data_IF_787681296537
#
_entry.id   IF_787681296537
#
_cell.length_a   1.000
_cell.length_b   1.000
_cell.length_c   1.000
_cell.angle_alpha   90.00
_cell.angle_beta   90.00
_cell.angle_gamma   90.00
#
_symmetry.space_group_name_H-M   'P 1'
#
loop_
_entity.id
_entity.type
_entity.pdbx_description
1 polymer ?
#
# COMPACT_ATOMS: atom_id res chain seq x y z
N UNK A 1 -3.45 -1.74 -7.29
CA UNK A 1 -3.77 -1.96 -8.94
C UNK A 1 -4.30 -4.05 -8.32
N UNK A 2 -5.49 -4.13 -8.70
CA UNK A 2 -6.06 -5.61 -8.50
C UNK A 2 -5.15 -6.43 -8.87
N UNK A 3 -5.53 -7.95 -9.48
CA UNK A 3 -4.87 -8.73 -10.28
C UNK A 3 -4.90 -8.41 -11.70
N UNK A 4 -6.04 -7.88 -12.21
CA UNK A 4 -5.87 -7.44 -13.79
C UNK A 4 -5.30 -6.53 -14.19
N UNK A 5 -5.17 -5.62 -12.82
CA UNK A 5 -4.03 -4.73 -13.71
C UNK A 5 -3.34 -5.12 -13.61
N UNK A 6 -2.45 -5.67 -12.62
CA UNK A 6 -1.13 -6.54 -12.72
C UNK A 6 -1.02 -7.39 -13.96
N UNK A 7 -1.99 -8.00 -14.10
CA UNK A 7 -2.05 -8.55 -15.62
C UNK A 7 -1.85 -7.99 -16.82
N UNK A 8 -2.57 -7.16 -17.26
CA UNK A 8 -2.49 -5.84 -17.99
C UNK A 8 -1.07 -5.33 -17.73
N UNK A 9 -0.71 -5.11 -16.67
CA UNK A 9 0.77 -4.85 -16.99
C UNK A 9 1.88 -5.68 -17.39
N UNK A 10 1.83 -6.81 -16.42
CA UNK A 10 2.49 -7.66 -17.43
C UNK A 10 2.45 -7.60 -18.84
N UNK A 11 1.54 -7.97 -19.42
CA UNK A 11 0.83 -8.12 -20.64
C UNK A 11 1.75 -6.86 -22.05
N UNK A 12 1.77 -5.95 -20.78
CA UNK A 12 2.59 -4.53 -21.59
C UNK A 12 3.77 -4.78 -22.09
N UNK A 13 4.27 -5.33 -21.04
CA UNK A 13 6.14 -5.57 -20.62
C UNK A 13 6.30 -6.95 -21.13
N UNK A 14 4.98 -7.98 -21.43
CA UNK A 14 5.87 -9.03 -22.54
C UNK A 14 6.12 -8.22 -23.77
N UNK A 15 6.10 -7.93 -24.55
CA UNK A 15 5.97 -7.50 -25.69
C UNK A 15 7.58 -7.13 -26.23
N UNK A 16 8.43 -5.94 -25.36
CA UNK A 16 9.52 -5.97 -25.32
C UNK A 16 10.25 -7.18 -25.14
N UNK A 17 10.47 -8.00 -24.01
CA UNK A 17 10.42 -8.91 -23.94
C UNK A 17 10.59 -9.63 -25.14
N UNK A 18 9.55 -10.48 -25.60
CA UNK A 18 9.16 -11.50 -27.06
C UNK A 18 10.05 -10.77 -28.39
N UNK A 19 10.26 -9.97 -28.32
CA UNK A 19 10.59 -8.99 -29.53
C UNK A 19 12.38 -9.41 -29.30
N UNK A 20 12.90 -9.43 -28.06
CA UNK A 20 14.19 -9.50 -27.35
C UNK A 20 14.73 -10.60 -28.20
N UNK A 21 13.78 -12.02 -27.41
CA UNK A 21 13.95 -13.11 -27.61
C UNK A 21 13.89 -13.61 -29.01
N UNK A 22 12.88 -13.00 -29.70
CA UNK A 22 12.80 -13.36 -31.14
C UNK A 22 14.36 -12.80 -31.90
N UNK A 23 14.63 -11.31 -31.72
CA UNK A 23 15.82 -11.06 -32.52
C UNK A 23 17.22 -12.07 -32.41
N UNK A 24 17.26 -12.58 -30.72
CA UNK A 24 18.70 -13.61 -29.96
C UNK A 24 18.38 -14.71 -30.97
N UNK A 25 16.89 -15.28 -31.20
CA UNK A 25 16.33 -16.17 -31.59
C UNK A 25 16.88 -16.15 -33.66
N UNK A 26 16.75 -15.37 -34.11
CA UNK A 26 17.10 -14.73 -35.18
C UNK A 26 18.89 -14.68 -35.57
N UNK A 27 19.83 -13.70 -34.31
CA UNK A 27 21.17 -13.68 -34.55
C UNK A 27 21.81 -15.26 -34.14
N UNK A 28 21.30 -15.78 -33.23
CA UNK A 28 21.11 -17.58 -33.35
C UNK A 28 21.49 -18.42 -34.95
N UNK A 29 20.25 -17.79 -35.42
CA UNK A 29 19.97 -18.34 -36.79
C UNK A 29 20.73 -18.14 -37.91
N UNK A 30 21.32 -16.80 -37.70
CA UNK A 30 22.00 -16.07 -38.28
C UNK A 30 23.31 -16.57 -38.55
N UNK A 31 24.20 -16.85 -37.21
CA UNK A 31 25.08 -17.43 -36.66
C UNK A 31 25.42 -18.86 -37.19
N UNK A 32 24.44 -19.63 -37.25
CA UNK A 32 25.02 -21.31 -37.41
C UNK A 32 24.72 -20.83 -38.93
N UNK A 33 23.79 -19.95 -39.83
CA UNK A 33 23.66 -19.86 -40.81
C UNK A 33 25.12 -19.57 -41.29
N UNK A 34 25.56 -18.21 -40.93
CA UNK A 34 26.90 -18.23 -41.20
C UNK A 34 28.02 -18.85 -41.24
N UNK A 35 28.08 -19.69 -39.93
CA UNK A 35 28.88 -20.76 -39.58
C UNK A 35 29.31 -21.84 -40.57
N UNK A 36 27.69 -22.56 -40.87
CA UNK A 36 27.45 -23.35 -42.12
C UNK A 36 28.21 -23.07 -43.30
N UNK A 37 27.88 -21.95 -43.77
CA UNK A 37 27.94 -21.22 -45.02
C UNK A 37 29.79 -20.80 -45.34
N UNK A 38 30.27 -20.49 -43.99
CA UNK A 38 31.59 -20.51 -44.04
C UNK A 38 32.83 -21.86 -43.65
N UNK A 39 31.88 -22.92 -43.81
CA UNK A 39 32.43 -24.16 -43.08
C UNK A 39 33.52 -25.08 -44.16
N UNK A 40 33.72 -24.12 -45.01
CA UNK A 40 34.64 -24.39 -46.01
C UNK A 40 36.41 -24.18 -45.05
N UNK A 41 36.18 -23.27 -43.93
CA UNK A 41 37.61 -22.49 -43.30
C UNK A 41 37.47 -22.63 -42.37
N UNK A 42 38.02 -23.52 -40.73
CA UNK A 42 38.41 -23.78 -39.97
C UNK A 42 37.49 -24.77 -38.99
N UNK A 43 38.52 -26.20 -38.25
CA UNK A 43 37.72 -26.53 -37.66
C UNK A 43 37.78 -26.24 -36.47
N UNK A 44 37.15 -24.94 -35.62
CA UNK A 44 36.56 -24.13 -34.57
C UNK A 44 35.15 -25.26 -33.99
N UNK A 45 35.45 -25.44 -32.65
CA UNK A 45 34.45 -25.99 -32.04
C UNK A 45 33.20 -25.66 -31.39
N UNK A 46 32.20 -26.19 -32.27
CA UNK A 46 30.58 -25.70 -32.24
C UNK A 46 29.84 -25.49 -31.04
N UNK A 47 29.64 -24.49 -30.93
CA UNK A 47 28.55 -24.23 -29.51
C UNK A 47 27.53 -24.51 -29.66
N UNK A 48 27.60 -25.48 -28.13
CA UNK A 48 26.45 -26.16 -27.53
C UNK A 48 24.96 -25.37 -27.97
N UNK A 49 24.05 -26.25 -28.90
CA UNK A 49 22.43 -25.35 -28.73
C UNK A 49 21.79 -25.04 -27.54
N UNK A 50 22.06 -26.09 -26.60
CA UNK A 50 21.85 -26.07 -25.31
C UNK A 50 21.88 -24.69 -24.57
N UNK A 51 23.11 -24.01 -24.48
CA UNK A 51 23.70 -23.08 -24.18
C UNK A 51 23.39 -21.90 -24.44
N UNK A 52 23.35 -22.04 -25.98
CA UNK A 52 22.84 -20.62 -26.91
C UNK A 52 21.52 -20.53 -26.49
N UNK A 53 20.34 -21.50 -26.48
CA UNK A 53 19.35 -21.48 -25.75
C UNK A 53 19.05 -20.83 -24.25
N UNK A 54 19.85 -21.55 -23.47
CA UNK A 54 19.95 -20.88 -21.99
C UNK A 54 20.39 -19.19 -21.82
N UNK A 55 21.22 -19.34 -22.84
CA UNK A 55 21.65 -17.81 -22.79
C UNK A 55 21.09 -17.13 -23.11
N UNK A 56 19.79 -17.35 -24.11
CA UNK A 56 18.89 -16.25 -25.27
C UNK A 56 17.47 -16.03 -23.77
N UNK A 57 17.39 -17.50 -22.93
CA UNK A 57 16.40 -17.24 -21.92
C UNK A 57 17.18 -16.43 -20.91
N UNK A 58 18.06 -16.59 -20.45
CA UNK A 58 18.58 -15.50 -19.46
C UNK A 58 18.59 -13.76 -19.72
N UNK A 59 19.20 -13.47 -20.89
CA UNK A 59 19.21 -12.61 -21.28
C UNK A 59 17.62 -11.57 -21.54
N UNK A 60 16.82 -13.05 -22.23
CA UNK A 60 15.18 -11.97 -22.34
C UNK A 60 15.09 -11.99 -20.53
N UNK A 61 15.20 -12.96 -19.80
CA UNK A 61 14.94 -12.72 -18.15
C UNK A 61 15.13 -11.34 -17.16
N UNK A 62 16.85 -11.07 -17.91
CA UNK A 62 17.28 -9.79 -17.62
C UNK A 62 16.73 -8.91 -18.15
N UNK A 63 16.78 -8.96 -19.69
CA UNK A 63 15.56 -7.43 -20.22
C UNK A 63 14.56 -7.66 -19.21
N UNK A 64 13.66 -8.76 -19.32
CA UNK A 64 12.44 -8.31 -18.62
C UNK A 64 12.45 -7.87 -16.68
N UNK A 65 13.52 -8.11 -16.49
CA UNK A 65 13.61 -7.28 -14.80
C UNK A 65 14.08 -6.09 -15.07
N UNK A 66 14.89 -5.78 -15.87
CA UNK A 66 15.03 -4.21 -15.71
C UNK A 66 13.60 -3.64 -16.63
N UNK A 67 12.87 -3.83 -17.54
CA UNK A 67 11.46 -3.58 -17.80
C UNK A 67 11.09 -3.11 -16.60
N UNK A 68 11.07 -4.31 -16.15
CA UNK A 68 9.94 -3.74 -14.30
C UNK A 68 10.64 -2.99 -13.76
N UNK A 69 11.61 -2.76 -13.50
CA UNK A 69 12.47 -2.15 -12.11
C UNK A 69 13.07 -0.80 -12.62
N UNK A 70 13.19 -0.79 -13.69
CA UNK A 70 13.65 0.60 -14.31
C UNK A 70 12.89 1.60 -15.01
N UNK A 71 11.85 0.92 -16.23
CA UNK A 71 11.24 1.63 -16.92
C UNK A 71 9.70 1.23 -16.87
N UNK A 72 9.15 0.66 -15.72
CA UNK A 72 7.34 0.64 -15.49
C UNK A 72 7.39 1.43 -14.35
N UNK A 73 8.33 2.54 -13.91
CA UNK A 73 8.06 3.25 -12.36
C UNK A 73 8.17 4.87 -12.91
N UNK A 74 7.41 5.75 -12.20
CA UNK A 74 6.96 7.22 -12.53
C UNK A 74 8.07 7.64 -11.96
N UNK A 75 8.83 8.35 -12.52
CA UNK A 75 9.78 9.33 -11.82
C UNK A 75 9.14 10.56 -10.75
N UNK A 76 8.91 9.95 -9.65
CA UNK A 76 9.22 10.74 -8.32
C UNK A 76 10.14 10.98 -7.11
N UNK A 77 11.11 9.99 -7.11
CA UNK A 77 12.18 9.76 -5.95
C UNK A 77 13.41 9.82 -6.57
N UNK A 78 13.63 10.97 -6.37
CA UNK A 78 15.31 11.13 -6.90
C UNK A 78 15.74 11.42 -5.47
N UNK A 79 17.27 10.25 -5.24
CA UNK A 79 18.04 9.95 -4.19
C UNK A 79 17.49 9.71 -2.71
N UNK A 80 16.40 9.21 -2.46
CA UNK A 80 15.52 8.85 -1.55
C UNK A 80 16.01 7.50 -1.49
N UNK A 81 16.78 6.77 0.02
CA UNK A 81 17.22 5.67 0.61
C UNK A 81 16.42 5.54 2.03
N UNK A 82 16.01 4.32 2.34
CA UNK A 82 15.73 3.68 3.25
C UNK A 82 16.45 2.08 3.52
N UNK A 83 17.21 2.60 4.43
CA UNK A 83 18.50 1.58 5.54
C UNK A 83 17.86 1.18 6.36
N UNK A 84 16.61 1.29 6.87
CA UNK A 84 16.05 0.59 7.74
C UNK A 84 15.93 -1.38 7.54
N UNK A 85 16.40 -2.04 7.87
CA UNK A 85 16.13 -3.51 7.61
C UNK A 85 15.18 -3.99 8.54
N UNK A 86 14.13 -4.36 7.08
CA UNK A 86 12.60 -4.97 7.71
C UNK A 86 11.55 -3.95 7.87
N UNK A 87 11.76 -3.10 7.67
CA UNK A 87 11.09 -1.60 7.95
C UNK A 87 9.71 -1.98 6.56
N UNK A 88 10.14 -2.64 5.72
CA UNK A 88 8.48 -2.96 4.85
C UNK A 88 8.03 -4.30 5.46
N UNK A 89 8.65 -4.80 5.93
CA UNK A 89 7.84 -5.88 6.83
C UNK A 89 7.24 -5.40 7.98
N UNK A 90 7.71 -4.55 8.97
CA UNK A 90 7.04 -4.05 9.58
C UNK A 90 5.85 -3.22 9.38
N UNK A 91 5.79 -1.69 8.43
CA UNK A 91 5.00 -1.42 7.99
C UNK A 91 3.64 -2.16 7.38
N UNK A 92 4.06 -3.39 7.02
CA UNK A 92 3.10 -4.35 5.96
C UNK A 92 2.18 -4.92 7.32
N UNK A 93 2.92 -5.18 8.40
CA UNK A 93 2.43 -5.63 9.61
C UNK A 93 1.47 -4.65 10.46
N UNK A 94 2.31 -3.72 10.72
CA UNK A 94 1.35 -2.51 11.17
C UNK A 94 0.13 -1.79 10.89
N UNK A 95 0.25 -1.92 8.70
CA UNK A 95 -0.79 -1.24 8.03
C UNK A 95 -1.70 -2.89 7.91
N UNK A 96 -1.34 -3.83 8.54
CA UNK A 96 -1.78 -5.68 8.03
C UNK A 96 -2.27 -5.73 6.65
N UNK A 97 -1.47 -4.77 5.91
CA UNK A 97 -1.98 -5.10 4.27
C UNK A 97 -1.45 -6.22 3.49
N UNK A 98 -2.00 -6.83 3.15
CA UNK A 98 -1.35 -8.27 2.41
C UNK A 98 -0.97 -7.50 0.81
N UNK A 99 -1.68 -6.46 0.66
CA UNK A 99 -0.66 -5.86 -0.73
C UNK A 99 0.74 -5.38 -0.41
N UNK A 100 0.88 -5.00 0.52
CA UNK A 100 2.72 -4.46 1.23
C UNK A 100 3.26 -5.85 1.41
N UNK A 101 2.84 -6.83 2.09
CA UNK A 101 3.28 -8.10 1.64
C UNK A 101 3.70 -8.72 0.49
N UNK A 102 2.76 -8.64 -0.42
CA UNK A 102 2.43 -8.74 -1.91
C UNK A 102 3.96 -8.73 -2.40
N UNK A 103 4.21 -7.47 -2.51
CA UNK A 103 5.35 -6.39 -2.78
C UNK A 103 6.65 -6.84 -2.44
N UNK A 104 6.85 -7.35 -1.54
CA UNK A 104 8.18 -8.12 -0.85
C UNK A 104 8.05 -9.65 -1.47
N UNK A 105 7.04 -10.05 -1.20
CA UNK A 105 7.22 -11.52 -2.01
C UNK A 105 7.13 -11.48 -3.67
N UNK A 106 7.07 -10.60 -4.55
CA UNK A 106 7.19 -10.45 -5.84
C UNK A 106 8.68 -10.26 -5.95
N UNK A 107 9.68 -9.45 -4.62
CA UNK A 107 11.16 -8.91 -5.23
C UNK A 107 11.50 -10.49 -4.61
N UNK A 108 11.05 -11.29 -4.17
CA UNK A 108 11.50 -12.27 -3.83
C UNK A 108 12.08 -13.47 -5.14
N UNK A 109 10.37 -13.09 -5.64
CA UNK A 109 9.97 -14.50 -7.27
C UNK A 109 10.60 -13.65 -7.84
N UNK A 110 10.63 -12.64 -8.06
CA UNK A 110 11.52 -11.97 -9.47
C UNK A 110 12.81 -12.59 -9.61
N UNK A 111 13.68 -12.85 -8.63
CA UNK A 111 14.68 -13.22 -8.82
C UNK A 111 15.09 -14.74 -8.41
N UNK A 112 14.10 -15.34 -8.21
CA UNK A 112 14.48 -17.08 -8.53
C UNK A 112 15.30 -17.65 -9.71
N UNK A 113 14.62 -16.79 -11.06
CA UNK A 113 14.87 -17.34 -12.25
C UNK A 113 16.55 -17.26 -12.11
N UNK A 114 17.22 -15.97 -11.86
CA UNK A 114 18.71 -15.28 -11.53
C UNK A 114 19.73 -16.59 -10.89
N UNK A 115 18.98 -17.07 -9.78
CA UNK A 115 19.99 -18.23 -8.71
C UNK A 115 19.70 -19.62 -9.48
N UNK A 116 18.44 -19.66 -10.40
CA UNK A 116 18.58 -20.88 -11.68
C UNK A 116 19.10 -21.30 -12.62
N UNK A 117 19.38 -20.10 -13.41
CA UNK A 117 20.10 -19.94 -14.68
C UNK A 117 21.35 -19.82 -14.53
N UNK A 118 21.61 -18.89 -13.77
CA UNK A 118 23.79 -19.04 -13.52
C UNK A 118 24.29 -20.48 -13.27
N UNK A 119 24.09 -21.32 -12.50
CA UNK A 119 24.27 -22.43 -12.36
C UNK A 119 24.19 -23.83 -13.43
N UNK A 120 23.36 -23.30 -14.18
CA UNK A 120 22.86 -24.12 -15.62
C UNK A 120 23.75 -23.57 -16.35
N UNK A 121 24.37 -21.90 -17.26
CA UNK A 121 24.81 -21.55 -17.62
C UNK A 121 26.64 -21.85 -17.73
N UNK A 122 27.20 -21.16 -16.64
CA UNK A 122 28.00 -21.68 -15.77
C UNK A 122 28.79 -22.71 -15.01
N UNK A 123 29.80 -23.23 -15.16
CA UNK A 123 30.18 -24.23 -14.04
C UNK A 123 30.88 -23.29 -12.67
N UNK A 124 31.27 -22.23 -12.86
CA UNK A 124 31.62 -21.38 -11.83
C UNK A 124 30.65 -21.18 -10.71
N UNK A 125 29.03 -20.29 -11.41
CA UNK A 125 28.20 -20.03 -10.69
C UNK A 125 27.12 -21.65 -9.97
N UNK A 126 28.06 -22.62 -10.31
CA UNK A 126 27.91 -23.93 -9.58
C UNK A 126 28.30 -23.73 -8.13
N UNK A 127 29.09 -23.06 -7.51
CA UNK A 127 29.81 -22.97 -6.46
C UNK A 127 28.95 -21.69 -5.60
N UNK A 128 27.91 -21.59 -4.76
CA UNK A 128 27.10 -20.97 -3.96
C UNK A 128 27.92 -19.06 -4.35
N UNK A 129 29.07 -19.47 -3.43
CA UNK A 129 29.75 -17.67 -3.43
C UNK A 129 29.19 -17.21 -4.47
N UNK A 130 29.63 -17.78 -6.24
CA UNK A 130 29.50 -17.04 -7.37
C UNK A 130 28.27 -16.64 -7.63
N UNK A 131 27.08 -17.60 -7.12
CA UNK A 131 26.03 -17.13 -7.79
C UNK A 131 25.44 -16.08 -7.05
N UNK A 132 25.59 -15.42 -5.55
CA UNK A 132 25.25 -15.15 -4.86
C UNK A 132 25.51 -13.76 -4.81
N UNK A 133 27.22 -13.75 -5.43
CA UNK A 133 27.67 -12.51 -5.39
C UNK A 133 27.35 -11.87 -6.71
N UNK A 134 26.73 -12.77 -8.05
CA UNK A 134 26.16 -12.26 -8.94
C UNK A 134 24.49 -11.57 -8.37
N UNK A 135 24.12 -12.07 -7.77
CA UNK A 135 22.49 -11.98 -7.52
C UNK A 135 22.65 -10.84 -6.36
N UNK A 136 23.37 -10.77 -5.79
CA UNK A 136 23.28 -9.19 -4.26
C UNK A 136 24.17 -8.22 -5.36
N UNK A 137 24.82 -8.64 -6.29
CA UNK A 137 26.13 -7.87 -7.57
C UNK A 137 24.77 -6.52 -8.27
N UNK A 138 23.73 -7.68 -9.05
CA UNK A 138 22.55 -6.92 -10.15
C UNK A 138 21.68 -5.90 -9.13
N UNK A 139 21.38 -6.52 -7.73
CA UNK A 139 20.14 -6.18 -6.97
C UNK A 139 21.14 -4.90 -6.53
N UNK A 140 21.78 -4.64 -6.05
CA UNK A 140 22.50 -3.62 -5.50
C UNK A 140 22.80 -2.13 -6.64
N UNK A 141 22.88 -2.91 -8.22
CA UNK A 141 23.18 -2.40 -9.07
C UNK A 141 21.62 -1.55 -9.61
N UNK A 142 20.69 -2.78 -9.46
CA UNK A 142 19.31 -2.05 -10.00
C UNK A 142 19.06 -1.04 -8.54
N UNK A 143 18.92 -1.00 -7.51
CA UNK A 143 18.57 -0.03 -6.44
C UNK A 143 19.28 0.83 -6.61
N UNK A 144 20.83 1.32 -6.62
CA UNK A 144 21.22 2.15 -6.93
C UNK A 144 20.88 2.73 -8.24
N UNK A 145 20.70 2.19 -9.69
CA UNK A 145 20.18 2.89 -10.64
C UNK A 145 18.94 3.93 -10.36
N UNK A 146 17.59 2.64 -9.42
CA UNK A 146 16.70 3.63 -9.60
C UNK A 146 16.88 4.96 -8.87
N UNK A 147 17.57 4.50 -7.80
CA UNK A 147 17.96 5.77 -6.83
C UNK A 147 18.43 7.24 -7.62
N UNK A 148 19.35 6.50 -8.43
CA UNK A 148 20.09 7.71 -8.88
C UNK A 148 19.34 8.49 -10.42
N UNK A 149 18.45 7.45 -11.13
CA UNK A 149 17.87 8.27 -12.09
C UNK A 149 16.46 8.66 -11.42
N UNK A 150 15.69 8.42 -10.30
CA UNK A 150 14.47 8.72 -9.79
C UNK A 150 13.67 7.70 -9.96
N UNK A 151 13.86 6.73 -10.42
CA UNK A 151 12.88 5.70 -10.98
C UNK A 151 12.28 5.05 -9.48
N UNK A 152 12.88 5.13 -8.53
CA UNK A 152 12.35 4.70 -7.17
C UNK A 152 13.36 4.68 -5.91
N UNK A 153 13.06 4.56 -5.06
CA UNK A 153 13.73 4.57 -3.38
C UNK A 153 14.41 3.36 -3.75
N UNK A 154 15.71 3.71 -2.98
CA UNK A 154 16.64 2.68 -2.49
C UNK A 154 16.13 1.32 -0.99
N UNK A 155 15.82 0.38 -1.87
CA UNK A 155 15.06 -0.12 -0.38
C UNK A 155 15.73 -1.16 -0.41
N UNK A 156 16.51 -0.88 1.25
CA UNK A 156 17.24 -2.31 1.85
C UNK A 156 16.35 -3.73 1.49
N UNK A 157 15.25 -3.90 2.00
CA UNK A 157 14.53 -4.48 1.83
C UNK A 157 14.27 -5.43 0.59
N UNK A 158 14.64 -4.61 -0.28
CA UNK A 158 14.33 -4.82 -1.80
C UNK A 158 15.54 -5.92 -2.00
N UNK A 159 17.16 -5.20 -1.79
CA UNK A 159 18.39 -6.02 -1.90
C UNK A 159 18.01 -7.29 -1.12
N UNK A 160 17.27 -7.46 0.64
CA UNK A 160 16.96 -8.45 1.34
C UNK A 160 16.60 -9.61 0.12
N UNK A 161 15.17 -9.21 -0.31
CA UNK A 161 14.04 -10.07 -0.70
C UNK A 161 14.55 -10.35 -2.39
N UNK A 162 15.34 -9.59 -2.83
CA UNK A 162 16.14 -10.22 -4.27
C UNK A 162 17.18 -11.31 -3.83
N UNK A 163 18.25 -11.08 -2.89
CA UNK A 163 18.79 -12.18 -2.60
C UNK A 163 18.24 -13.25 -2.04
N UNK A 164 17.35 -13.16 -0.82
CA UNK A 164 16.57 -14.17 -0.99
C UNK A 164 16.23 -15.19 -2.07
N UNK A 165 15.68 -14.15 -2.90
CA UNK A 165 15.25 -15.25 -4.05
C UNK A 165 16.04 -15.76 -4.97
N UNK A 166 17.37 -15.13 -5.18
CA UNK A 166 18.35 -15.79 -6.12
C UNK A 166 19.10 -17.16 -5.06
N UNK A 167 18.80 -17.07 -3.72
CA UNK A 167 19.10 -18.34 -2.72
C UNK A 167 18.41 -19.23 -2.87
N UNK A 168 17.05 -19.14 -3.04
CA UNK A 168 15.59 -20.08 -3.29
C UNK A 168 16.10 -20.57 -4.54
N UNK A 169 16.60 -19.62 -5.66
CA UNK A 169 16.72 -20.41 -7.14
C UNK A 169 17.69 -21.30 -7.14
N UNK A 170 18.46 -20.87 -6.47
CA UNK A 170 19.84 -21.43 -6.09
C UNK A 170 19.80 -23.05 -5.98
N UNK A 171 18.86 -22.68 -4.47
CA UNK A 171 18.36 -24.20 -3.66
C UNK A 171 17.60 -25.37 -4.57
N UNK A 172 16.77 -24.70 -5.68
CA UNK A 172 16.05 -25.36 -6.16
C UNK A 172 16.88 -25.55 -7.24
N UNK A 173 17.60 -25.17 -7.97
CA UNK A 173 18.45 -25.94 -9.28
C UNK A 173 19.06 -27.08 -8.25
N UNK A 174 19.51 -27.09 -7.36
CA UNK A 174 20.76 -28.08 -6.32
C UNK A 174 19.58 -29.20 -6.11
N UNK A 175 18.70 -28.90 -5.82
CA UNK A 175 17.59 -29.66 -5.31
C UNK A 175 16.85 -30.64 -7.03
N UNK A 176 17.03 -29.99 -8.17
CA UNK A 176 16.36 -30.54 -9.33
C UNK A 176 17.73 -31.28 -9.65
N UNK A 177 19.16 -30.69 -10.05
CA UNK A 177 19.99 -31.41 -10.19
C UNK A 177 20.94 -32.84 -8.95
N UNK A 178 20.42 -32.96 -7.98
CA UNK A 178 20.64 -33.79 -7.17
C UNK A 178 19.67 -35.22 -7.66
N UNK A 179 18.11 -34.32 -7.84
CA UNK A 179 17.47 -35.73 -8.25
C UNK A 179 18.00 -36.15 -9.84
N UNK A 180 18.05 -35.56 -10.42
CA UNK A 180 18.38 -35.97 -12.09
C UNK A 180 20.09 -36.75 -12.02
N UNK A 181 20.67 -36.72 -10.68
CA UNK A 181 22.36 -37.00 -10.74
C UNK A 181 21.45 -38.10 -10.18
N UNK A 182 21.63 -38.26 -8.77
CA UNK A 182 21.30 -39.16 -8.20
C UNK A 182 19.99 -40.31 -8.07
N UNK A 183 19.02 -40.05 -8.87
CA UNK A 183 18.09 -40.26 -9.56
C UNK A 183 16.91 -40.64 -8.05
N UNK A 184 17.42 -40.48 -6.72
CA UNK A 184 16.59 -40.28 -5.80
C UNK A 184 16.87 -39.15 -4.73
N UNK A 185 16.09 -38.62 -3.93
CA UNK A 185 15.63 -37.47 -3.26
C UNK A 185 16.65 -37.90 -1.93
N UNK A 186 17.36 -37.27 -1.61
CA UNK A 186 18.21 -37.44 -0.23
C UNK A 186 17.55 -36.44 0.74
N UNK A 187 16.57 -37.15 2.04
CA UNK A 187 16.45 -36.06 2.84
C UNK A 187 17.56 -35.05 4.12
N UNK A 188 18.55 -35.12 3.66
CA UNK A 188 19.18 -34.23 4.17
C UNK A 188 19.09 -32.92 2.60
N UNK A 189 19.14 -33.36 1.58
CA UNK A 189 19.07 -32.24 0.40
C UNK A 189 17.64 -31.59 0.62
N UNK A 190 16.79 -32.65 0.63
CA UNK A 190 15.70 -31.86 0.86
C UNK A 190 14.96 -31.37 2.20
N UNK A 191 15.37 -31.38 3.29
CA UNK A 191 15.33 -30.34 4.49
C UNK A 191 15.84 -29.24 4.17
N UNK A 192 17.07 -29.17 3.66
CA UNK A 192 18.30 -28.09 3.48
C UNK A 192 17.37 -27.20 2.45
N UNK A 193 16.85 -27.80 1.20
CA UNK A 193 16.47 -26.42 0.49
C UNK A 193 14.72 -26.46 0.60
N UNK A 194 14.63 -26.69 1.53
CA UNK A 194 13.08 -26.35 1.96
C UNK A 194 12.84 -25.82 3.30
N UNK A 195 14.10 -25.87 4.18
CA UNK A 195 13.86 -24.87 5.36
C UNK A 195 13.53 -23.32 5.27
N UNK A 196 13.86 -22.84 3.80
CA UNK A 196 14.05 -21.44 3.94
C UNK A 196 12.28 -20.79 3.92
N UNK A 197 11.84 -21.73 2.95
CA UNK A 197 10.39 -21.29 2.36
C UNK A 197 9.20 -22.34 3.47
N UNK A 198 9.53 -23.01 4.17
CA UNK A 198 9.19 -23.84 5.16
C UNK A 198 8.83 -22.46 6.59
N UNK A 199 10.57 -22.13 6.68
CA UNK A 199 10.27 -20.76 7.66
C UNK A 199 9.83 -19.63 7.47
N UNK A 200 9.47 -19.62 6.13
CA UNK A 200 8.86 -17.93 5.45
C UNK A 200 7.58 -18.33 5.92
N UNK A 201 6.76 -19.49 5.45
CA UNK A 201 5.42 -20.06 5.49
C UNK A 201 4.81 -20.17 7.09
N UNK A 202 5.67 -20.55 7.97
CA UNK A 202 5.84 -20.59 9.53
C UNK A 202 5.45 -19.37 10.45
N UNK A 203 6.09 -18.64 9.83
CA UNK A 203 6.26 -16.86 10.14
C UNK A 203 4.91 -16.28 9.16
N UNK A 204 4.64 -16.66 8.25
CA UNK A 204 2.91 -16.21 8.04
C UNK A 204 2.08 -16.42 8.89
N UNK A 205 1.94 -17.55 9.01
CA UNK A 205 0.88 -18.67 9.50
C UNK A 205 0.95 -17.99 11.15
N UNK A 206 1.86 -17.34 11.80
CA UNK A 206 2.58 -17.45 12.86
C UNK A 206 2.01 -16.07 13.57
N UNK A 207 2.63 -15.18 12.11
CA UNK A 207 1.79 -13.69 12.43
C UNK A 207 -0.02 -13.41 12.13
N UNK A 208 -0.09 -14.43 11.25
CA UNK A 208 -1.71 -14.51 11.14
C UNK A 208 -2.17 -15.04 12.81
N UNK A 209 -2.01 -15.69 12.99
CA UNK A 209 -2.16 -16.55 14.32
C UNK A 209 -2.52 -15.05 15.65
N UNK A 210 -1.15 -14.91 15.73
CA UNK A 210 -0.66 -13.46 16.84
C UNK A 210 -1.74 -12.49 15.94
N UNK A 211 -1.92 -12.49 14.56
CA UNK A 211 -2.78 -11.19 14.76
C UNK A 211 -4.31 -11.60 15.34
N UNK A 212 -4.79 -13.01 14.86
CA UNK A 212 -6.07 -12.94 15.22
C UNK A 212 -6.90 -13.39 16.88
N UNK A 213 -5.57 -13.38 17.40
CA UNK A 213 -5.59 -13.69 18.77
C UNK A 213 -5.70 -12.12 19.13
N UNK A 214 -5.14 -11.03 18.90
CA UNK A 214 -5.22 -9.49 19.65
C UNK A 214 -6.50 -9.38 19.46
N UNK A 215 -6.91 -8.49 20.61
CA UNK A 215 -8.26 -8.10 20.67
C UNK A 215 -8.93 -7.16 19.99
N UNK A 216 -7.33 -5.86 19.44
CA UNK A 216 -7.59 -5.00 18.61
C UNK A 216 -6.98 -5.04 17.72
N UNK A 217 -6.81 -4.34 16.46
CA UNK A 217 -6.11 -4.03 15.30
C UNK A 217 -4.70 -3.50 15.51
N UNK A 218 -3.77 -3.93 14.88
CA UNK A 218 -2.72 -3.04 14.29
C UNK A 218 -2.95 -1.34 14.01
N UNK A 219 -2.37 -0.70 14.77
CA UNK A 219 -2.13 0.94 13.69
C UNK A 219 -1.14 1.27 13.03
N UNK A 220 -1.53 1.89 11.88
CA UNK A 220 -0.54 2.39 10.83
C UNK A 220 0.57 3.60 11.51
N UNK A 221 0.36 3.88 12.60
CA UNK A 221 1.15 4.96 13.23
C UNK A 221 1.97 4.47 13.94
N UNK A 222 2.67 3.19 14.03
CA UNK A 222 3.66 2.68 14.92
C UNK A 222 4.78 2.66 14.43
N UNK A 223 5.71 3.37 15.05
CA UNK A 223 7.06 3.35 14.38
C UNK A 223 7.63 2.27 14.49
N UNK A 224 8.30 1.99 13.43
CA UNK A 224 9.34 1.16 12.95
C UNK A 224 10.88 0.94 13.13
N UNK A 225 11.14 2.13 13.75
CA UNK A 225 12.65 2.85 14.03
C UNK A 225 12.54 3.96 15.21
N UNK A 226 13.58 3.98 16.29
CA UNK A 226 13.30 4.81 16.91
C UNK A 226 13.96 6.36 16.45
N UNK A 227 13.56 7.36 16.49
CA UNK A 227 14.49 9.03 16.38
C UNK A 227 15.75 8.65 17.37
N UNK A 228 16.98 9.39 17.01
CA UNK A 228 17.79 9.50 17.45
C UNK A 228 18.04 11.08 17.67
N UNK A 229 17.29 10.85 19.30
CA UNK A 229 16.84 12.67 20.22
C UNK A 229 17.88 13.31 20.84
N UNK A 230 19.58 12.44 20.38
CA UNK A 230 20.61 12.71 21.19
C UNK A 230 20.86 13.97 21.02
N UNK A 231 21.30 14.87 21.75
CA UNK A 231 21.41 16.53 21.50
C UNK A 231 20.49 17.58 20.47
N UNK A 232 18.86 16.70 20.88
CA UNK A 232 18.07 17.77 19.99
C UNK A 232 17.74 18.32 21.18
N UNK A 233 17.39 19.34 21.02
CA UNK A 233 16.72 20.23 22.44
C UNK A 233 15.52 20.42 22.42
N UNK A 234 14.60 18.84 22.83
CA UNK A 234 13.11 19.42 22.70
C UNK A 234 12.31 19.82 24.12
N UNK A 235 11.49 20.82 24.06
CA UNK A 235 11.19 21.41 25.09
C UNK A 235 9.32 21.44 25.24
N UNK A 236 8.96 22.04 25.97
CA UNK A 236 7.51 22.24 25.73
C UNK A 236 6.89 23.53 26.79
N UNK A 237 6.25 24.08 26.99
CA UNK A 237 5.40 25.00 27.87
C UNK A 237 4.06 24.29 28.17
N UNK A 238 3.54 22.97 27.88
CA UNK A 238 2.44 22.52 29.17
C UNK A 238 2.55 22.01 30.09
N UNK A 239 1.82 22.15 30.85
CA UNK A 239 1.82 21.79 31.93
C UNK A 239 1.19 19.99 31.70
N UNK A 240 2.60 19.29 32.25
CA UNK A 240 1.97 18.02 31.60
C UNK A 240 1.46 17.03 32.24
N UNK A 241 0.42 17.00 32.98
CA UNK A 241 -0.46 15.74 33.63
C UNK A 241 0.16 13.77 33.76
N UNK A 242 0.65 13.59 35.27
CA UNK A 242 1.00 12.10 35.03
C UNK A 242 0.13 11.46 35.73
N UNK A 243 -1.47 11.65 35.77
CA UNK A 243 -2.45 11.66 35.96
C UNK A 243 -2.81 10.16 35.19
N UNK A 244 -3.44 8.72 36.10
CA UNK A 244 -3.87 7.93 35.63
C UNK A 244 -4.90 7.87 34.51
N UNK A 245 -5.11 8.09 33.06
CA UNK A 245 -6.34 8.15 32.07
C UNK A 245 -6.71 6.99 31.28
N UNK A 246 -8.44 7.36 31.01
CA UNK A 246 -8.70 6.16 30.23
C UNK A 246 -9.45 6.61 29.26
N UNK A 247 -9.86 6.07 28.27
CA UNK A 247 -10.45 6.44 26.86
C UNK A 247 -11.35 5.42 26.10
N UNK A 248 -12.49 6.04 25.73
CA UNK A 248 -13.39 4.66 24.93
C UNK A 248 -12.59 4.38 24.07
N UNK A 249 -12.77 3.03 23.57
CA UNK A 249 -13.08 2.65 22.16
C UNK A 249 -14.50 2.16 21.59
N UNK A 250 -14.62 2.59 20.33
CA UNK A 250 -15.27 1.91 19.79
C UNK A 250 -15.31 0.93 18.28
N UNK A 251 -16.46 0.19 18.23
CA UNK A 251 -16.47 -0.55 16.93
C UNK A 251 -17.06 -0.36 15.85
N UNK A 252 -16.64 0.43 14.41
CA UNK A 252 -17.07 0.40 13.33
C UNK A 252 -18.40 -0.82 12.86
N UNK A 253 -19.48 -0.04 13.04
CA UNK A 253 -20.56 -0.41 12.48
C UNK A 253 -20.42 -0.36 10.82
N UNK A 254 -20.30 -1.71 9.68
CA UNK A 254 -20.10 -1.90 8.24
C UNK A 254 -21.37 -1.96 7.91
N UNK A 255 -22.29 -1.15 7.52
CA UNK A 255 -24.16 -1.67 6.57
C UNK A 255 -23.27 -1.49 4.90
N UNK A 256 -23.62 -2.68 4.25
CA UNK A 256 -23.26 -2.48 3.16
C UNK A 256 -24.68 -3.21 2.52
N UNK A 257 -25.76 -3.38 3.11
CA UNK A 257 -26.44 -3.99 2.69
C UNK A 257 -28.05 -2.75 2.11
N UNK A 258 -28.82 -2.83 0.96
CA UNK A 258 -29.54 -2.35 0.77
C UNK A 258 -29.55 -0.89 0.29
N UNK A 259 -28.75 0.09 0.48
CA UNK A 259 -28.25 1.25 -0.16
C UNK A 259 -28.42 1.43 -2.12
N UNK A 260 -28.07 0.42 -2.26
CA UNK A 260 -28.01 0.33 -3.67
C UNK A 260 -29.47 0.15 -4.21
N UNK A 261 -30.23 -1.02 -3.62
CA UNK A 261 -31.74 -1.34 -3.79
C UNK A 261 -32.56 -0.34 -3.23
N UNK A 262 -32.31 0.59 -2.59
CA UNK A 262 -33.17 1.86 -1.98
C UNK A 262 -33.24 2.77 -3.38
N UNK A 263 -31.60 3.09 -3.83
CA UNK A 263 -31.68 3.99 -4.76
C UNK A 263 -32.13 3.66 -5.71
N UNK A 264 -32.23 2.24 -6.11
CA UNK A 264 -33.03 1.83 -7.36
C UNK A 264 -34.51 1.82 -7.30
N UNK A 265 -34.88 1.82 -6.14
CA UNK A 265 -36.17 1.81 -6.26
C UNK A 265 -36.56 3.24 -6.32
N UNK A 266 -36.18 4.22 -5.38
CA UNK A 266 -36.53 5.56 -5.16
C UNK A 266 -36.45 6.11 -6.74
N UNK A 267 -34.82 6.18 -6.84
CA UNK A 267 -34.63 6.49 -8.26
C UNK A 267 -35.03 6.29 -9.60
N UNK A 268 -35.74 5.21 -9.40
CA UNK A 268 -36.05 4.33 -11.07
C UNK A 268 -34.79 3.86 -11.75
N UNK A 269 -33.59 3.33 -11.08
CA UNK A 269 -32.70 3.35 -11.82
C UNK A 269 -32.67 1.52 -12.01
N UNK A 270 -32.24 2.05 -13.34
CA UNK A 270 -31.86 -0.35 -13.91
C UNK A 270 -30.28 -0.46 -14.45
N UNK A 271 -29.91 -1.66 -14.06
CA UNK A 271 -28.71 -2.05 -13.85
C UNK A 271 -27.91 -2.48 -14.97
N UNK A 272 -27.13 -1.66 -15.60
CA UNK A 272 -26.62 -1.65 -17.18
C UNK A 272 -25.13 -3.27 -16.91
N UNK A 273 -24.20 -2.99 -15.53
CA UNK A 273 -22.94 -3.30 -15.39
C UNK A 273 -22.37 -3.24 -14.15
N UNK A 274 -22.14 -4.80 -13.66
CA UNK A 274 -21.74 -4.72 -12.06
C UNK A 274 -20.14 -4.79 -12.47
N UNK A 275 -19.55 -4.37 -11.18
CA UNK A 275 -18.01 -5.05 -11.10
C UNK A 275 -17.56 -4.87 -10.11
N UNK A 276 -16.94 -5.68 -9.44
CA UNK A 276 -16.88 -6.53 -7.81
C UNK A 276 -15.31 -6.24 -7.66
N UNK A 277 -14.56 -5.41 -7.25
CA UNK A 277 -13.26 -5.83 -6.99
C UNK A 277 -12.40 -5.53 -5.79
N UNK A 278 -12.20 -6.72 -5.71
CA UNK A 278 -11.74 -6.92 -3.42
C UNK A 278 -12.40 -6.29 -2.27
N UNK A 279 -13.83 -6.39 -2.79
CA UNK A 279 -14.94 -6.41 -1.63
C UNK A 279 -15.17 -4.22 -2.42
N UNK A 280 -14.59 -3.54 -2.93
CA UNK A 280 -15.66 -2.85 -3.70
C UNK A 280 -16.01 -3.15 -4.96
N UNK A 281 -17.35 -2.21 -4.75
CA UNK A 281 -18.82 -2.75 -5.69
C UNK A 281 -18.39 -1.46 -6.66
N UNK A 282 -18.50 -1.53 -8.22
CA UNK A 282 -19.20 -0.93 -8.42
C UNK A 282 -20.26 -0.92 -9.70
N UNK A 283 -20.85 0.07 -9.74
CA UNK A 283 -22.70 -0.97 -10.60
C UNK A 283 -22.89 0.57 -11.51
N UNK A 284 -22.64 0.36 -12.96
CA UNK A 284 -23.34 1.22 -13.80
C UNK A 284 -24.82 1.04 -13.99
N UNK A 285 -25.87 2.25 -13.56
CA UNK A 285 -27.12 2.54 -13.50
C UNK A 285 -27.71 3.49 -14.69
N UNK A 286 -28.55 3.31 -15.00
CA UNK A 286 -29.39 3.92 -15.98
C UNK A 286 -30.72 4.34 -15.23
N UNK A 287 -31.27 5.69 -15.80
CA UNK A 287 -32.22 6.13 -15.00
C UNK A 287 -33.22 5.69 -16.85
N UNK A 288 -34.53 6.11 -16.56
CA UNK A 288 -35.43 6.29 -17.84
C UNK A 288 -35.49 7.27 -18.61
N UNK A 289 -34.41 8.21 -18.25
CA UNK A 289 -33.98 9.52 -19.67
C UNK A 289 -33.01 8.72 -20.20
N UNK A 290 -32.37 7.96 -19.53
CA UNK A 290 -31.43 7.75 -20.36
C UNK A 290 -29.80 7.83 -20.08
N UNK A 291 -30.35 8.90 -18.87
CA UNK A 291 -28.85 9.05 -17.92
C UNK A 291 -28.22 8.04 -17.38
N UNK A 292 -26.45 8.14 -17.50
CA UNK A 292 -26.10 6.90 -16.42
C UNK A 292 -25.26 7.65 -15.22
N UNK A 293 -25.53 7.01 -14.25
CA UNK A 293 -24.92 6.67 -13.06
C UNK A 293 -23.90 6.14 -12.55
N UNK A 294 -23.29 6.00 -11.96
CA UNK A 294 -22.19 5.01 -11.15
C UNK A 294 -22.41 5.16 -9.63
N UNK A 295 -22.52 3.80 -9.02
CA UNK A 295 -22.76 3.36 -8.05
C UNK A 295 -21.59 2.98 -7.40
N UNK A 296 -21.03 3.67 -6.39
CA UNK A 296 -19.78 2.86 -5.78
C UNK A 296 -20.28 2.60 -4.58
N UNK A 297 -19.56 1.30 -3.97
CA UNK A 297 -19.69 1.53 -2.27
C UNK A 297 -18.12 0.80 -1.90
N UNK A 298 -17.92 1.18 -0.66
CA UNK A 298 -16.50 0.65 -0.81
C UNK A 298 -16.70 -0.33 0.11
N UNK A 299 -15.77 -1.67 0.57
CA UNK A 299 -15.37 -2.63 1.51
C UNK A 299 -15.55 -1.74 2.82
N UNK A 300 -15.44 -0.63 3.15
CA UNK A 300 -15.55 0.38 4.57
C UNK A 300 -17.26 0.58 4.66
N UNK A 301 -18.06 0.21 3.41
CA UNK A 301 -18.91 0.67 3.61
C UNK A 301 -19.60 2.50 3.06
N UNK A 302 -18.59 2.94 3.01
CA UNK A 302 -18.81 4.22 2.04
C UNK A 302 -19.20 4.00 0.83
N UNK A 303 -20.20 4.97 0.37
CA UNK A 303 -20.93 4.87 -0.67
C UNK A 303 -21.18 6.36 -1.88
N UNK A 304 -21.27 6.32 -3.12
CA UNK A 304 -21.85 6.98 -3.74
C UNK A 304 -22.72 6.91 -4.88
N UNK A 305 -23.60 7.60 -5.41
CA UNK A 305 -24.20 8.05 -6.43
C UNK A 305 -23.42 8.93 -7.15
N UNK A 306 -22.70 8.99 -8.68
CA UNK A 306 -22.77 9.97 -9.59
C UNK A 306 -22.94 9.85 -10.87
N UNK A 307 -23.57 10.74 -11.40
CA UNK A 307 -24.30 11.25 -12.66
C UNK A 307 -22.71 11.05 -13.54
N UNK A 308 -22.60 10.54 -14.48
CA UNK A 308 -21.39 10.20 -15.56
C UNK A 308 -20.91 11.41 -16.10
N UNK A 309 -21.89 11.84 -16.74
CA UNK A 309 -21.66 13.30 -17.53
C UNK A 309 -22.44 14.30 -16.98
N UNK A 310 -22.23 14.87 -15.52
CA UNK A 310 -21.76 16.00 -15.50
C UNK A 310 -21.06 16.96 -14.34
N UNK A 311 -20.63 17.35 -14.89
CA UNK A 311 -19.47 18.33 -14.20
C UNK A 311 -20.34 19.74 -13.39
N UNK A 312 -20.24 19.83 -12.24
CA UNK A 312 -20.74 21.16 -11.43
C UNK A 312 -20.04 22.20 -12.25
N UNK A 313 -21.10 23.56 -12.55
CA UNK A 313 -20.71 24.47 -12.69
C UNK A 313 -20.37 25.24 -11.00
N UNK A 314 -18.98 25.91 -11.19
CA UNK A 314 -18.94 26.62 -9.85
C UNK A 314 -19.57 28.14 -9.81
N UNK A 315 -20.57 28.36 -10.22
CA UNK A 315 -21.78 29.34 -10.19
C UNK A 315 -22.83 28.97 -8.95
N UNK A 316 -22.74 30.28 -7.97
CA UNK A 316 -23.47 30.52 -7.17
C UNK A 316 -25.22 30.44 -7.63
N UNK A 317 -25.98 29.75 -6.67
CA UNK A 317 -26.93 29.55 -7.08
C UNK A 317 -27.82 30.79 -6.56
N UNK A 318 -29.21 30.75 -7.67
CA UNK A 318 -29.92 32.26 -7.64
C UNK A 318 -30.88 31.61 -6.09
N UNK A 319 -30.93 30.87 -5.10
CA UNK A 319 -31.95 30.61 -4.36
C UNK A 319 -31.34 29.56 -3.82
N UNK A 320 -30.24 30.02 -2.60
CA UNK A 320 -30.33 29.10 -1.82
C UNK A 320 -30.96 28.35 -0.69
N UNK A 321 -31.99 29.25 -0.17
CA UNK A 321 -32.93 28.76 0.67
C UNK A 321 -33.98 27.80 -0.09
N UNK A 322 -34.17 28.39 -0.98
CA UNK A 322 -35.55 27.20 -1.69
C UNK A 322 -34.62 25.67 -2.06
N UNK A 323 -33.64 25.96 -2.29
CA UNK A 323 -32.96 24.45 -2.63
C UNK A 323 -32.78 23.42 -1.44
N UNK A 324 -32.26 24.83 -0.23
CA UNK A 324 -32.00 23.42 1.15
C UNK A 324 -33.42 23.00 0.95
N UNK A 325 -34.39 23.96 1.14
CA UNK A 325 -35.58 22.98 1.26
C UNK A 325 -35.82 21.78 0.01
N UNK A 326 -35.58 21.97 -0.76
CA UNK A 326 -35.28 20.71 -2.04
C UNK A 326 -34.61 19.87 -1.63
N UNK A 327 -33.22 20.14 -1.19
CA UNK A 327 -32.71 19.25 -1.01
C UNK A 327 -32.81 18.23 0.61
N UNK A 328 -33.47 18.99 1.19
CA UNK A 328 -34.00 18.03 2.81
C UNK A 328 -34.95 17.06 2.09
N UNK A 329 -35.96 17.88 1.32
CA UNK A 329 -36.95 17.36 0.77
C UNK A 329 -36.93 15.78 0.58
N UNK A 330 -35.52 15.87 -0.76
CA UNK A 330 -35.42 14.87 -1.40
C UNK A 330 -34.74 14.03 -0.67
N UNK A 331 -33.84 14.21 0.30
CA UNK A 331 -33.25 13.58 1.58
C UNK A 331 -34.09 12.67 2.36
N UNK A 332 -35.49 13.50 2.36
CA UNK A 332 -36.81 12.49 3.27
C UNK A 332 -37.03 11.51 2.93
N UNK A 333 -37.45 11.61 1.64
CA UNK A 333 -37.93 10.85 0.31
C UNK A 333 -37.22 9.65 0.96
N UNK A 334 -35.59 10.09 0.22
CA UNK A 334 -34.86 8.73 0.29
C UNK A 334 -34.77 7.97 1.52
N UNK A 335 -35.35 8.57 3.06
CA UNK A 335 -35.04 8.01 3.79
C UNK A 335 -33.50 7.83 4.30
N UNK A 336 -33.15 8.87 4.02
CA UNK A 336 -31.48 8.95 3.92
C UNK A 336 -30.98 10.24 4.99
N UNK A 337 -31.93 10.86 5.48
CA UNK A 337 -31.71 12.44 6.40
C UNK A 337 -31.02 11.61 7.96
N UNK A 338 -29.78 12.59 8.31
CA UNK A 338 -29.37 11.36 9.40
C UNK A 338 -30.10 12.52 10.28
N UNK A 339 -30.28 11.69 12.11
CA UNK A 339 -30.90 12.63 12.65
C UNK A 339 -29.61 13.49 13.41
N UNK A 340 -29.99 14.30 14.11
CA UNK A 340 -29.14 15.63 14.73
C UNK A 340 -27.99 16.19 14.01
N UNK A 341 -27.84 15.67 12.29
CA UNK A 341 -26.87 16.36 12.11
C UNK A 341 -26.89 17.99 11.51
N UNK A 342 -25.81 18.60 11.32
CA UNK A 342 -25.56 19.69 10.87
C UNK A 342 -25.38 20.13 9.53
N UNK A 343 -25.98 20.64 9.14
CA UNK A 343 -26.93 21.09 7.84
C UNK A 343 -26.22 22.36 7.05
N UNK A 344 -25.02 22.13 6.15
CA UNK A 344 -24.37 22.79 5.21
C UNK A 344 -24.77 23.76 3.94
N UNK A 345 -25.07 24.26 3.17
CA UNK A 345 -25.37 24.63 2.10
C UNK A 345 -23.75 25.12 1.36
N UNK A 346 -23.23 24.37 0.68
CA UNK A 346 -21.96 24.46 -0.05
C UNK A 346 -21.98 25.34 -1.42
N UNK A 347 -20.95 25.88 -1.67
CA UNK A 347 -20.66 26.31 -3.34
C UNK A 347 -20.82 25.59 -4.52
N UNK A 348 -22.11 25.28 -5.05
CA UNK A 348 -22.11 25.20 -6.67
C UNK A 348 -22.87 23.70 -6.23
N UNK A 349 -24.13 24.25 -5.38
CA UNK A 349 -25.21 22.84 -5.43
C UNK A 349 -24.89 22.21 -4.57
N UNK A 350 -23.90 22.08 -3.35
CA UNK A 350 -23.98 20.75 -2.53
C UNK A 350 -24.77 20.86 -0.97
N UNK A 351 -25.01 19.89 -0.31
CA UNK A 351 -25.83 20.39 0.80
C UNK A 351 -24.71 19.38 1.58
N UNK A 352 -24.37 19.40 2.59
CA UNK A 352 -23.71 18.57 3.27
C UNK A 352 -24.44 18.73 4.96
N UNK A 353 -24.81 17.04 5.54
CA UNK A 353 -24.81 17.11 6.41
C UNK A 353 -23.93 16.39 7.30
N UNK A 354 -23.72 17.10 8.54
CA UNK A 354 -22.50 16.91 9.10
C UNK A 354 -22.58 16.17 10.31
N UNK A 355 -21.88 14.63 11.03
CA UNK A 355 -22.25 14.56 12.18
C UNK A 355 -20.45 14.90 12.91
N UNK A 356 -20.18 15.55 13.77
CA UNK A 356 -18.85 15.57 14.04
C UNK A 356 -18.74 14.65 15.28
N UNK A 357 -16.83 14.10 15.00
CA UNK A 357 -16.52 13.17 16.16
C UNK A 357 -16.75 13.89 17.42
N UNK A 358 -18.00 13.28 18.08
CA UNK A 358 -17.93 12.98 19.43
C UNK A 358 -17.49 11.56 20.14
N UNK A 359 -15.92 11.32 19.63
CA UNK A 359 -15.06 10.46 20.55
C UNK A 359 -15.17 10.49 21.63
N UNK A 360 -15.41 11.65 22.55
CA UNK A 360 -14.99 11.81 24.15
C UNK A 360 -16.24 10.68 24.67
N UNK A 361 -17.51 10.81 24.34
CA UNK A 361 -18.74 10.28 24.17
C UNK A 361 -18.91 8.78 24.87
N UNK A 362 -19.27 8.43 26.30
CA UNK A 362 -18.89 7.22 26.32
C UNK A 362 -20.34 5.90 25.71
N UNK A 363 -20.93 6.49 24.55
CA UNK A 363 -21.88 5.81 24.20
C UNK A 363 -22.11 5.72 22.65
N UNK A 364 -22.73 4.92 21.90
CA UNK A 364 -22.66 4.90 20.58
C UNK A 364 -23.05 6.14 19.67
N UNK A 365 -22.48 6.92 18.74
CA UNK A 365 -22.75 7.54 17.86
C UNK A 365 -22.58 7.64 16.42
N UNK A 366 -22.90 8.68 15.94
CA UNK A 366 -22.55 8.98 14.00
C UNK A 366 -21.61 10.00 14.19
N UNK A 367 -20.66 9.45 13.02
CA UNK A 367 -19.76 10.18 12.58
C UNK A 367 -19.58 10.63 11.06
N UNK A 368 -18.88 11.76 10.68
CA UNK A 368 -18.85 11.81 8.90
C UNK A 368 -19.47 12.35 8.10
N UNK A 369 -20.31 12.53 6.43
CA UNK A 369 -20.87 13.62 6.56
C UNK A 369 -21.37 12.39 5.33
N UNK A 370 -23.02 13.35 4.65
CA UNK A 370 -23.34 13.24 3.92
C UNK A 370 -23.55 13.97 3.29
N UNK A 371 -23.41 14.04 1.82
CA UNK A 371 -23.03 15.51 0.31
C UNK A 371 -23.96 14.90 -0.14
N UNK A 372 -25.05 15.79 -0.62
CA UNK A 372 -26.35 15.95 -1.91
C UNK A 372 -26.00 16.87 -2.57
N UNK A 373 -25.48 16.82 -3.97
CA UNK A 373 -25.23 17.20 -5.06
C UNK A 373 -26.64 17.60 -6.07
N UNK A 374 -26.94 19.02 -6.16
CA UNK A 374 -28.17 19.32 -7.04
C UNK A 374 -27.73 19.70 -8.53
N UNK A 375 -28.31 19.24 -9.45
CA UNK A 375 -27.92 20.67 -10.42
C UNK A 375 -29.30 21.47 -10.68
N UNK A 376 -29.09 22.80 -11.30
CA UNK A 376 -29.76 23.66 -11.53
C UNK A 376 -31.43 23.61 -11.81
N UNK A 377 -31.76 22.31 -12.47
CA UNK A 377 -32.95 21.69 -12.79
C UNK A 377 -33.54 20.88 -10.88
N UNK A 378 -32.78 21.07 -10.58
CA UNK A 378 -33.26 20.18 -8.96
C UNK A 378 -32.96 18.48 -9.04
N UNK A 379 -32.48 18.52 -9.99
CA UNK A 379 -32.46 16.93 -10.45
C UNK A 379 -30.77 16.51 -9.76
N UNK A 380 -30.59 14.96 -8.78
CA UNK A 380 -29.81 14.37 -8.14
C UNK A 380 -28.44 14.57 -9.73
N UNK A 381 -27.29 14.91 -9.02
CA UNK A 381 -25.97 14.70 -10.08
C UNK A 381 -24.62 14.05 -8.96
N UNK A 382 -25.10 13.63 -7.52
CA UNK A 382 -24.49 13.22 -6.94
C UNK A 382 -24.85 12.85 -5.07
N UNK A 383 -24.36 11.67 -4.71
CA UNK A 383 -24.92 11.07 -3.26
C UNK A 383 -23.43 10.69 -3.02
N UNK A 384 -22.72 11.37 -1.62
CA UNK A 384 -21.58 10.33 -1.23
C UNK A 384 -22.24 10.36 0.12
N UNK A 385 -21.86 9.17 0.84
CA UNK A 385 -22.45 8.82 2.29
C UNK A 385 -21.15 8.46 2.72
N UNK A 386 -20.71 9.23 3.63
CA UNK A 386 -19.54 8.72 4.11
C UNK A 386 -19.70 8.54 6.21
N UNK A 387 -21.15 8.07 6.62
CA UNK A 387 -21.77 8.17 7.67
C UNK A 387 -21.28 7.09 8.40
N UNK A 388 -20.87 6.89 9.46
CA UNK A 388 -20.25 5.82 10.21
C UNK A 388 -20.83 5.57 11.40
N UNK A 389 -21.57 4.61 12.05
CA UNK A 389 -21.94 4.23 13.13
C UNK A 389 -21.01 4.04 14.07
N UNK A 390 -20.73 3.81 15.28
CA UNK A 390 -19.24 3.88 16.46
C UNK A 390 -20.29 3.05 17.60
N UNK A 391 -20.20 2.23 17.38
CA UNK A 391 -20.45 1.39 18.54
C UNK A 391 -19.59 1.56 19.92
N UNK A 392 -20.04 1.79 20.73
CA UNK A 392 -19.11 1.71 22.39
C UNK A 392 -18.99 0.18 22.85
N UNK A 393 -17.37 0.33 22.69
CA UNK A 393 -17.37 -0.82 23.45
C UNK A 393 -16.86 -1.08 24.34
N UNK A 394 -15.77 -0.39 25.18
CA UNK A 394 -15.46 -0.36 26.70
C UNK A 394 -14.32 0.90 27.02
N UNK A 395 -14.28 1.31 27.58
CA UNK A 395 -12.85 1.92 28.07
C UNK A 395 -11.50 1.62 28.73
N UNK A 396 -10.54 1.48 27.84
CA UNK A 396 -9.30 1.37 27.71
C UNK A 396 -7.97 2.19 28.64
N UNK A 397 -7.20 1.93 29.45
CA UNK A 397 -6.25 2.56 30.19
C UNK A 397 -5.14 3.23 28.82
N UNK A 398 -5.05 4.56 29.08
CA UNK A 398 -4.28 5.27 28.24
C UNK A 398 -3.12 5.88 29.07
N UNK A 399 -2.16 6.60 27.86
CA UNK A 399 -0.66 7.27 28.29
C UNK A 399 -1.42 8.45 29.33
N UNK A 400 -0.51 9.33 29.86
CA UNK A 400 -0.71 10.48 30.49
C UNK A 400 0.20 10.82 29.51
N UNK A 401 -0.40 12.64 29.52
CA UNK A 401 0.37 13.56 28.21
C UNK A 401 1.72 13.56 29.12
N UNK A 402 2.31 13.00 30.61
CA UNK A 402 3.52 12.79 30.30
C UNK A 402 4.14 12.03 30.11
N UNK A 403 3.78 10.60 29.99
CA UNK A 403 4.21 9.70 28.90
C UNK A 403 4.71 10.20 27.77
N UNK A 404 3.60 10.64 27.19
CA UNK A 404 3.38 10.61 25.49
C UNK A 404 4.82 12.00 25.49
N UNK A 405 4.78 13.02 26.29
CA UNK A 405 6.23 13.42 26.32
C UNK A 405 7.19 12.54 25.91
N UNK A 406 7.40 12.04 27.15
CA UNK A 406 8.71 11.33 27.59
C UNK A 406 8.92 10.11 26.11
N UNK A 407 7.72 9.14 25.51
CA UNK A 407 8.03 8.83 23.99
C UNK A 407 8.28 9.84 22.82
N UNK A 408 8.48 10.97 22.76
CA UNK A 408 9.01 11.90 22.29
C UNK A 408 10.42 12.01 22.19
N UNK A 409 10.94 12.00 23.45
CA UNK A 409 11.73 12.31 24.09
C UNK A 409 12.85 10.87 23.98
N UNK A 410 12.41 10.03 23.72
CA UNK A 410 12.91 8.65 23.56
C UNK A 410 12.93 8.50 22.38
N UNK A 411 12.39 9.06 20.88
CA UNK A 411 12.28 8.59 19.38
C UNK A 411 10.97 7.86 19.16
N UNK A 412 10.52 7.45 19.80
CA UNK A 412 9.23 6.52 19.78
C UNK A 412 8.04 6.87 19.14
N UNK A 413 8.13 7.43 18.15
CA UNK A 413 7.02 8.09 17.52
C UNK A 413 7.35 7.84 15.95
N UNK A 414 6.45 7.93 15.00
CA UNK A 414 6.48 7.58 13.56
C UNK A 414 7.03 8.62 12.99
N UNK A 415 8.21 8.08 11.79
CA UNK A 415 8.41 9.45 11.21
C UNK A 415 7.15 9.69 10.18
N UNK A 416 6.61 10.93 10.35
CA UNK A 416 5.39 11.76 9.27
C UNK A 416 6.39 12.56 8.11
N UNK A 417 5.47 11.86 6.94
CA UNK A 417 6.03 11.94 5.51
C UNK A 417 4.77 13.28 5.50
N UNK A 418 5.15 14.33 5.38
CA UNK A 418 4.53 15.56 5.18
C UNK A 418 4.14 15.33 3.62
N UNK A 419 2.51 15.83 3.75
CA UNK A 419 2.18 16.15 1.73
C UNK A 419 3.01 17.19 0.74
N UNK A 420 3.62 17.78 1.60
CA UNK A 420 4.31 18.82 0.99
C UNK A 420 5.80 18.12 0.31
N UNK A 421 6.31 19.36 -0.93
CA UNK A 421 7.28 18.71 -1.41
C UNK A 421 8.71 19.33 -0.39
N UNK A 422 8.48 18.86 0.37
CA UNK A 422 9.94 18.94 1.47
C UNK A 422 11.32 18.06 0.76
N UNK A 423 12.24 18.01 0.81
CA UNK A 423 13.75 18.10 0.91
C UNK A 423 13.52 16.81 2.10
N UNK A 424 14.64 15.67 1.44
CA UNK A 424 14.96 15.00 2.94
C UNK A 424 15.23 15.43 3.96
N UNK A 425 15.75 16.42 3.42
CA UNK A 425 17.06 17.13 4.50
C UNK A 425 16.14 17.64 6.21
N UNK A 426 14.63 17.93 5.45
CA UNK A 426 13.66 18.57 6.32
C UNK A 426 13.27 17.14 6.86
N UNK A 427 12.90 16.20 6.88
CA UNK A 427 12.06 15.01 7.10
C UNK A 427 13.12 13.86 8.11
N UNK A 428 14.31 14.44 8.43
CA UNK A 428 15.03 13.60 9.41
C UNK A 428 15.09 14.81 10.64
N UNK A 429 15.49 14.07 11.72
CA UNK A 429 15.67 14.78 12.78
C UNK A 429 16.93 14.93 12.84
N UNK A 430 18.06 15.81 13.23
CA UNK A 430 19.68 15.62 13.36
C UNK A 430 20.26 16.32 14.31
N UNK A 431 21.19 16.40 14.79
CA UNK A 431 22.17 16.90 16.12
C UNK A 431 22.17 17.91 16.33
N UNK A 432 21.29 19.14 16.79
CA UNK A 432 21.16 20.21 17.23
C UNK A 432 19.82 20.90 16.63
N UNK A 433 18.93 20.12 16.50
CA UNK A 433 17.53 20.26 16.02
C UNK A 433 16.32 20.47 17.42
N UNK A 434 15.76 21.47 16.73
CA UNK A 434 14.99 22.37 18.28
C UNK A 434 13.60 22.04 17.77
N UNK A 435 12.63 20.99 18.85
CA UNK A 435 11.52 20.33 19.08
C UNK A 435 10.69 21.17 20.32
N UNK A 436 9.76 22.02 19.84
CA UNK A 436 8.97 22.70 21.06
C UNK A 436 7.58 22.35 20.59
N UNK A 437 7.17 20.74 21.70
CA UNK A 437 5.66 20.48 21.99
C UNK A 437 5.05 21.54 22.51
N UNK A 438 4.05 22.11 21.58
CA UNK A 438 3.02 23.04 21.88
C UNK A 438 1.49 22.62 22.27
N UNK A 439 1.30 21.04 21.51
CA UNK A 439 0.07 20.45 22.45
C UNK A 439 0.06 18.88 21.85
N UNK A 440 -0.77 18.54 22.98
CA UNK A 440 -1.04 16.70 22.97
C UNK A 440 -2.17 16.60 23.07
N UNK A 441 -3.45 16.34 21.92
CA UNK A 441 -4.83 16.30 22.06
C UNK A 441 -5.46 15.28 21.74
N UNK A 442 -6.37 14.42 22.03
CA UNK A 442 -6.53 12.84 22.07
C UNK A 442 -7.47 13.09 20.93
N UNK A 443 -7.34 12.27 19.99
CA UNK A 443 -7.94 11.93 18.85
C UNK A 443 -8.25 10.41 18.79
N UNK A 444 -8.82 10.11 17.87
CA UNK A 444 -8.98 8.56 17.29
C UNK A 444 -9.13 8.09 16.07
N UNK A 445 -8.55 7.00 15.78
CA UNK A 445 -8.12 6.65 14.45
C UNK A 445 -8.87 4.94 14.55
N UNK A 446 -9.42 4.64 13.22
CA UNK A 446 -9.03 3.08 12.70
C UNK A 446 -8.20 2.16 12.97
N UNK A 447 -8.35 1.17 13.45
CA UNK A 447 -6.94 -0.33 13.53
C UNK A 447 -7.68 -0.63 11.97
N UNK A 448 -7.03 -1.84 11.93
CA UNK A 448 -6.86 -3.10 10.93
C UNK A 448 -8.22 -3.56 10.81
N UNK A 449 -8.47 -3.85 12.16
CA UNK A 449 -9.72 -4.58 12.66
C UNK A 449 -11.17 -4.00 12.69
N UNK A 450 -11.35 -2.44 12.47
CA UNK A 450 -12.15 -1.37 12.54
C UNK A 450 -12.39 -1.10 13.60
N UNK A 451 -11.85 -1.18 14.92
CA UNK A 451 -11.68 -0.28 16.12
C UNK A 451 -11.47 0.98 15.97
N UNK A 452 -12.37 1.97 16.40
CA UNK A 452 -11.70 3.40 16.64
C UNK A 452 -11.37 3.38 18.08
N UNK A 453 -9.98 3.60 17.89
CA UNK A 453 -8.79 3.77 18.99
C UNK A 453 -8.48 4.74 19.59
N UNK A 454 -8.53 5.53 20.95
CA UNK A 454 -7.80 6.82 20.87
C UNK A 454 -6.46 6.76 20.93
N UNK A 455 -5.34 7.49 20.81
CA UNK A 455 -4.60 8.18 19.31
C UNK A 455 -3.79 9.75 20.22
N UNK A 456 -3.01 10.22 19.94
CA UNK A 456 -2.64 11.07 20.41
C UNK A 456 -2.38 12.24 19.47
N UNK A 457 -2.68 13.25 19.11
CA UNK A 457 -2.61 13.93 18.09
C UNK A 457 -1.25 15.31 19.13
N UNK A 458 0.24 15.20 18.58
CA UNK A 458 1.36 16.16 18.99
C UNK A 458 1.38 17.22 17.85
N UNK A 459 1.38 18.37 18.21
CA UNK A 459 1.85 19.27 17.92
C UNK A 459 2.81 20.16 18.47
N UNK A 460 3.60 20.72 17.75
CA UNK A 460 4.78 21.26 17.71
C UNK A 460 5.79 22.64 16.87
N UNK A 461 6.68 22.95 17.30
CA UNK A 461 7.39 23.99 16.21
C UNK A 461 8.85 23.14 15.87
N UNK A 462 9.31 22.57 14.82
CA UNK A 462 10.35 21.97 14.47
C UNK A 462 11.26 22.57 14.13
N UNK A 463 12.77 23.57 14.37
CA UNK A 463 13.08 24.11 13.53
C UNK A 463 12.51 25.60 12.95
N UNK A 464 11.32 25.94 13.95
CA UNK A 464 11.12 27.03 13.85
C UNK A 464 10.20 26.89 12.65
N UNK A 465 9.09 26.15 11.99
CA UNK A 465 8.35 25.80 11.46
C UNK A 465 7.37 25.11 12.46
N UNK A 466 5.94 25.66 12.50
CA UNK A 466 4.70 25.49 13.48
C UNK A 466 3.79 24.62 12.83
N UNK A 467 4.01 23.80 11.85
CA UNK A 467 3.21 22.68 11.15
C UNK A 467 3.77 21.45 11.45
N UNK A 468 4.58 20.77 12.50
CA UNK A 468 5.02 20.02 13.07
C UNK A 468 3.92 19.01 13.51
N UNK A 469 3.49 18.21 13.47
CA UNK A 469 2.70 17.14 14.36
C UNK A 469 3.12 15.75 14.04
N UNK A 470 3.19 14.74 15.13
CA UNK A 470 3.02 13.55 14.95
C UNK A 470 1.70 12.66 15.58
N UNK A 471 1.56 11.66 15.40
CA UNK A 471 0.44 10.66 16.14
C UNK A 471 1.31 9.28 17.05
N UNK A 472 0.82 9.40 18.14
CA UNK A 472 1.38 8.34 19.26
C UNK A 472 0.18 7.31 19.60
N UNK A 473 -0.28 6.37 19.52
CA UNK A 473 -0.88 5.74 20.48
C UNK A 473 -0.95 5.87 21.82
N UNK A 474 -2.49 5.82 21.68
CA UNK A 474 -2.76 6.43 23.19
C UNK A 474 -2.71 4.90 24.21
N UNK A 475 -3.38 4.39 23.84
CA UNK A 475 -3.64 2.82 24.27
C UNK A 475 -2.27 2.12 25.24
N UNK A 476 -1.88 1.79 26.30
CA UNK A 476 -1.09 1.39 27.40
C UNK A 476 -0.71 -0.34 26.14
N UNK A 477 0.18 -0.68 26.05
CA UNK A 477 0.60 -2.03 25.45
C UNK A 477 1.20 -2.64 26.47
N UNK A 478 0.33 -3.54 27.07
CA UNK A 478 0.88 -4.20 28.53
C UNK A 478 2.02 -5.66 27.57
#
# INVERSE_FOLDING_TARGET
>A
MGIDGIYNNLRSLMLPVIVTIGIEFVLIGLYYFLYDRNRQSEGKPRIQMKKLFLGALFIGYVVFVLELTMFGRGNSHFLQMNLHPFSSYIEAWNKYSLRDLQNCIFNIIMFIPMGILLPLISRKFKIFKWNLLVVVGSTLFIETYQTLTGAGLFELDDLINNTLGGILGYQLYRLVASIVHNKKVRMKSLLGNLAIPLLMGLLFVGMNIVYSQQEFGNLAINWFTKWNMTDVHLTTSLQLSSAPTAAPVYKRIINRDGAQALLQQKLGLSELKVKDDHGDREVLLKDKSGTQYTFYQSKEGNWSLTDNHYTPERTSFVDPERMLLQATTIMADLGLIPQDADITALEGGEFQWSHPDKSELHENYWTGELLLGLKQDGSIYSINHSLQENQFLKEVDILSPAEVYERIKNGEFPQIKRNAILTQDQLVIKKGDQLDITGIELSFMYDTKNFYQPVYQVHGVFNGDSNWFTLIQARRMH
#
